data_IF_953313983444
#
_entry.id   IF_953313983444
#
_cell.length_a   1.000
_cell.length_b   1.000
_cell.length_c   1.000
_cell.angle_alpha   90.00
_cell.angle_beta   90.00
_cell.angle_gamma   90.00
#
_symmetry.space_group_name_H-M   'P 1'
#
loop_
_entity.id
_entity.type
_entity.pdbx_description
1 polymer ?
#
# COMPACT_ATOMS: atom_id res chain seq x y z
N UNK A 1 -77.96 -62.91 -32.25
CA UNK A 1 -77.28 -61.96 -30.98
C UNK A 1 -76.33 -61.05 -31.08
N UNK A 2 -76.47 -59.65 -31.48
CA UNK A 2 -75.38 -58.76 -31.66
C UNK A 2 -75.81 -57.99 -30.65
N UNK A 3 -74.01 -57.09 -30.25
CA UNK A 3 -73.96 -55.83 -29.94
C UNK A 3 -74.37 -55.76 -28.17
N UNK A 4 -73.43 -54.78 -27.61
CA UNK A 4 -72.12 -54.55 -27.80
C UNK A 4 -71.05 -53.60 -26.41
N UNK A 5 -70.08 -54.53 -26.28
CA UNK A 5 -69.00 -53.85 -25.00
C UNK A 5 -67.86 -53.18 -25.83
N UNK A 6 -67.75 -51.99 -26.33
CA UNK A 6 -66.83 -51.74 -27.06
C UNK A 6 -67.03 -49.90 -27.14
N UNK A 7 -67.88 -49.68 -26.75
CA UNK A 7 -67.65 -48.13 -26.14
C UNK A 7 -67.56 -47.22 -24.98
N UNK A 8 -67.00 -48.03 -24.19
CA UNK A 8 -66.44 -47.50 -22.85
C UNK A 8 -64.83 -47.22 -22.97
N UNK A 9 -64.54 -47.62 -23.82
CA UNK A 9 -63.12 -48.08 -24.07
C UNK A 9 -62.19 -46.43 -24.80
N UNK A 10 -63.08 -46.23 -25.58
CA UNK A 10 -62.92 -44.72 -26.27
C UNK A 10 -63.24 -43.42 -25.80
N UNK A 11 -64.47 -43.16 -24.66
CA UNK A 11 -64.32 -42.43 -23.65
C UNK A 11 -63.86 -41.94 -23.22
N UNK A 12 -63.45 -43.25 -22.15
CA UNK A 12 -61.98 -43.31 -21.14
C UNK A 12 -60.72 -42.38 -21.67
N UNK A 13 -60.46 -43.30 -23.07
CA UNK A 13 -59.00 -42.73 -23.49
C UNK A 13 -58.94 -40.94 -24.08
N UNK A 14 -60.31 -40.87 -24.43
CA UNK A 14 -60.80 -39.31 -25.03
C UNK A 14 -60.42 -38.50 -23.63
N UNK A 15 -60.99 -39.05 -22.70
CA UNK A 15 -60.56 -38.17 -21.69
C UNK A 15 -59.49 -38.36 -20.84
N UNK A 16 -58.30 -38.96 -21.24
CA UNK A 16 -57.59 -39.59 -20.71
C UNK A 16 -56.24 -38.53 -21.41
N UNK A 17 -56.68 -38.59 -22.10
CA UNK A 17 -55.80 -38.02 -23.78
C UNK A 17 -55.59 -36.48 -23.02
N UNK A 18 -57.31 -35.84 -23.20
CA UNK A 18 -57.81 -34.41 -22.90
C UNK A 18 -56.77 -34.33 -21.50
N UNK A 19 -57.10 -34.73 -20.65
CA UNK A 19 -56.19 -34.71 -19.18
C UNK A 19 -55.16 -34.76 -19.13
N UNK A 20 -54.15 -35.13 -19.90
CA UNK A 20 -52.47 -35.17 -20.14
C UNK A 20 -52.50 -34.08 -20.89
N UNK A 21 -52.97 -33.73 -21.81
CA UNK A 21 -52.79 -32.60 -22.80
C UNK A 21 -53.03 -31.35 -22.19
N UNK A 22 -54.12 -30.96 -21.56
CA UNK A 22 -54.21 -30.07 -20.42
C UNK A 22 -52.82 -29.96 -19.33
N UNK A 23 -53.03 -30.98 -18.79
CA UNK A 23 -51.74 -31.46 -18.02
C UNK A 23 -50.14 -30.97 -18.58
N UNK A 24 -50.18 -31.61 -19.49
CA UNK A 24 -48.69 -31.47 -20.11
C UNK A 24 -48.54 -29.53 -20.60
N UNK A 25 -49.48 -29.22 -21.22
CA UNK A 25 -49.89 -27.63 -21.81
C UNK A 25 -49.39 -26.62 -20.38
N UNK A 26 -49.91 -26.91 -19.18
CA UNK A 26 -49.99 -25.91 -17.74
C UNK A 26 -48.53 -25.75 -17.25
N UNK A 27 -48.37 -27.23 -17.10
CA UNK A 27 -47.06 -27.26 -17.06
C UNK A 27 -46.22 -26.83 -18.35
N UNK A 28 -45.96 -26.74 -19.27
CA UNK A 28 -45.28 -26.19 -20.22
C UNK A 28 -45.42 -24.76 -19.93
N UNK A 29 -46.25 -24.10 -19.79
CA UNK A 29 -46.60 -22.75 -19.77
C UNK A 29 -46.31 -22.32 -18.29
N UNK A 30 -46.54 -22.78 -17.09
CA UNK A 30 -45.66 -22.42 -16.46
C UNK A 30 -44.48 -22.41 -15.74
N UNK A 31 -44.05 -23.32 -16.47
CA UNK A 31 -42.33 -23.38 -16.64
C UNK A 31 -41.65 -22.38 -17.40
N UNK A 32 -42.98 -22.00 -18.58
CA UNK A 32 -42.38 -20.92 -19.65
C UNK A 32 -42.28 -19.87 -19.13
N UNK A 33 -43.46 -19.72 -18.60
CA UNK A 33 -43.45 -18.03 -17.49
C UNK A 33 -42.54 -17.53 -16.81
N UNK A 34 -42.37 -18.97 -16.17
CA UNK A 34 -40.79 -18.52 -14.65
C UNK A 34 -39.27 -18.02 -15.56
N UNK A 35 -38.82 -19.14 -16.65
CA UNK A 35 -37.79 -18.79 -17.41
C UNK A 35 -38.21 -17.55 -17.97
N UNK A 36 -39.18 -17.27 -18.77
CA UNK A 36 -39.21 -16.08 -19.50
C UNK A 36 -39.35 -14.78 -18.23
N UNK A 37 -39.44 -14.97 -17.12
CA UNK A 37 -39.73 -13.87 -16.13
C UNK A 37 -37.78 -14.01 -15.89
N UNK A 38 -37.41 -14.93 -15.45
CA UNK A 38 -36.07 -14.40 -15.43
C UNK A 38 -34.98 -13.77 -16.55
N UNK A 39 -34.69 -14.56 -17.31
CA UNK A 39 -34.44 -13.76 -18.64
C UNK A 39 -35.01 -12.37 -18.98
N UNK A 40 -36.38 -12.04 -18.03
CA UNK A 40 -36.66 -10.61 -18.21
C UNK A 40 -36.18 -9.56 -17.28
N UNK A 41 -36.13 -10.23 -16.09
CA UNK A 41 -34.88 -9.60 -14.93
C UNK A 41 -33.40 -9.23 -15.13
N UNK A 42 -32.96 -10.47 -15.83
CA UNK A 42 -31.65 -10.63 -15.87
C UNK A 42 -30.95 -9.52 -17.27
N UNK A 43 -32.17 -9.42 -18.20
CA UNK A 43 -31.94 -8.23 -19.37
C UNK A 43 -32.07 -7.46 -18.70
N UNK A 44 -33.01 -6.88 -18.07
CA UNK A 44 -32.85 -5.59 -17.30
C UNK A 44 -32.78 -4.71 -16.56
N UNK A 45 -31.50 -5.66 -15.39
CA UNK A 45 -30.71 -5.61 -14.63
C UNK A 45 -29.39 -5.17 -15.66
N UNK A 46 -29.08 -5.91 -16.58
CA UNK A 46 -28.00 -5.87 -17.73
C UNK A 46 -28.23 -4.77 -18.24
N UNK A 47 -29.44 -3.88 -18.58
CA UNK A 47 -29.79 -2.64 -19.09
C UNK A 47 -29.35 -1.53 -18.25
N UNK A 48 -29.79 -1.71 -17.06
CA UNK A 48 -29.27 -0.59 -15.88
C UNK A 48 -27.68 -0.74 -15.95
N UNK A 49 -27.03 -1.76 -15.63
CA UNK A 49 -25.90 -1.95 -15.60
C UNK A 49 -25.12 -0.90 -16.63
N UNK A 50 -25.40 -1.14 -18.01
CA UNK A 50 -25.21 -0.29 -19.35
C UNK A 50 -24.99 1.47 -19.15
N UNK A 51 -26.12 1.33 -18.42
CA UNK A 51 -27.03 2.80 -18.07
C UNK A 51 -26.43 3.55 -16.85
N UNK A 52 -25.98 2.63 -15.89
CA UNK A 52 -25.42 3.01 -14.91
C UNK A 52 -23.26 3.49 -15.53
N UNK A 53 -23.20 2.63 -16.33
CA UNK A 53 -22.04 2.72 -16.82
C UNK A 53 -21.77 3.87 -17.91
N UNK A 54 -22.77 4.64 -18.69
CA UNK A 54 -22.89 5.50 -19.42
C UNK A 54 -23.05 6.43 -18.24
N UNK A 55 -23.82 6.72 -17.64
CA UNK A 55 -24.13 7.88 -16.47
C UNK A 55 -22.56 8.08 -15.80
N UNK A 56 -21.83 7.29 -15.35
CA UNK A 56 -20.16 7.41 -14.68
C UNK A 56 -19.84 8.18 -15.53
N UNK A 57 -19.82 8.09 -16.90
CA UNK A 57 -19.05 8.55 -17.96
C UNK A 57 -19.24 10.19 -18.13
N UNK A 58 -20.83 10.15 -18.18
CA UNK A 58 -20.94 11.44 -18.42
C UNK A 58 -20.63 12.22 -17.07
N UNK A 59 -21.21 11.67 -15.88
CA UNK A 59 -20.80 12.64 -14.29
C UNK A 59 -19.96 12.75 -14.41
N UNK A 60 -17.99 11.77 -14.55
CA UNK A 60 -17.03 12.24 -14.89
C UNK A 60 -17.11 13.39 -15.80
N UNK A 61 -17.46 13.55 -16.51
CA UNK A 61 -17.06 14.80 -18.23
C UNK A 61 -17.90 15.77 -16.65
N UNK A 62 -18.91 16.36 -16.26
CA UNK A 62 -20.07 17.11 -15.83
C UNK A 62 -18.48 17.69 -14.45
N UNK A 63 -17.97 16.54 -13.72
CA UNK A 63 -17.20 16.60 -12.65
C UNK A 63 -15.92 17.07 -12.40
N UNK A 64 -15.27 16.76 -14.26
CA UNK A 64 -13.90 17.06 -14.86
C UNK A 64 -14.24 18.87 -15.19
N UNK A 65 -15.32 19.39 -15.15
CA UNK A 65 -15.44 20.23 -15.70
C UNK A 65 -15.37 20.91 -17.49
N UNK A 66 -15.71 19.35 -18.36
CA UNK A 66 -15.95 19.78 -19.66
C UNK A 66 -17.21 20.14 -19.56
N UNK A 67 -17.82 19.68 -18.80
CA UNK A 67 -19.99 20.30 -19.42
C UNK A 67 -19.98 20.95 -17.84
N UNK A 68 -21.67 22.12 -17.97
CA UNK A 68 -22.20 22.19 -16.71
C UNK A 68 -22.67 21.01 -16.35
N UNK A 69 -23.44 20.61 -17.20
CA UNK A 69 -24.71 19.16 -17.20
C UNK A 69 -24.85 18.85 -18.27
N UNK A 70 -25.19 17.21 -18.05
CA UNK A 70 -25.71 15.88 -19.24
C UNK A 70 -27.25 15.48 -18.77
N UNK A 71 -27.64 14.96 -19.70
CA UNK A 71 -28.91 14.30 -19.44
C UNK A 71 -28.40 12.69 -18.98
N UNK A 72 -28.89 11.75 -18.30
CA UNK A 72 -28.71 10.59 -18.15
C UNK A 72 -29.71 9.94 -19.01
N UNK A 73 -29.48 8.13 -18.71
CA UNK A 73 -31.11 7.53 -18.75
C UNK A 73 -30.07 5.95 -18.80
N UNK A 74 -31.04 5.63 -17.33
CA UNK A 74 -30.47 4.10 -16.69
C UNK A 74 -30.98 3.06 -17.19
N UNK A 75 -32.43 3.33 -18.51
CA UNK A 75 -33.20 2.42 -18.68
C UNK A 75 -34.07 2.36 -17.79
N UNK A 76 -35.13 1.30 -18.22
CA UNK A 76 -36.02 1.03 -17.21
C UNK A 76 -35.75 0.23 -15.94
N UNK A 77 -36.02 1.29 -14.85
CA UNK A 77 -36.25 0.86 -13.84
C UNK A 77 -37.36 0.13 -12.74
N UNK A 78 -37.98 -0.22 -13.67
CA UNK A 78 -39.80 -0.96 -12.97
C UNK A 78 -39.50 -2.02 -12.21
N UNK A 79 -38.42 -2.90 -12.58
CA UNK A 79 -38.37 -4.16 -12.14
C UNK A 79 -37.52 -3.98 -10.73
N UNK A 80 -37.06 -3.07 -9.70
CA UNK A 80 -36.30 -2.36 -9.02
C UNK A 80 -36.65 -1.61 -8.20
N UNK A 81 -35.77 -1.35 -7.02
CA UNK A 81 -35.76 -0.29 -5.98
C UNK A 81 -34.84 0.96 -6.83
N UNK A 82 -34.39 1.89 -7.26
CA UNK A 82 -33.47 3.05 -7.64
C UNK A 82 -33.39 3.97 -5.76
N UNK A 83 -32.28 4.25 -5.54
CA UNK A 83 -32.00 4.96 -4.65
C UNK A 83 -30.69 5.51 -4.08
N UNK A 84 -30.50 6.95 -3.72
CA UNK A 84 -29.24 7.95 -3.40
C UNK A 84 -29.37 7.90 -2.37
N UNK A 85 -27.94 7.79 -1.43
CA UNK A 85 -27.90 7.66 -0.29
C UNK A 85 -26.50 8.61 -0.33
N UNK A 86 -26.12 9.96 0.20
CA UNK A 86 -25.38 10.79 0.16
C UNK A 86 -24.22 10.50 1.13
N UNK A 87 -24.83 9.78 2.07
CA UNK A 87 -23.55 9.26 3.25
C UNK A 87 -23.17 7.91 3.37
N UNK A 88 -23.50 7.58 1.92
CA UNK A 88 -22.85 6.07 2.04
C UNK A 88 -21.52 6.15 1.38
N UNK A 89 -20.69 5.00 1.70
CA UNK A 89 -19.23 5.21 1.40
C UNK A 89 -18.30 6.43 1.99
N UNK A 90 -17.36 6.15 2.36
CA UNK A 90 -16.48 7.21 2.84
C UNK A 90 -15.30 7.22 1.67
N UNK A 91 -14.65 8.18 1.23
CA UNK A 91 -12.88 7.91 1.05
C UNK A 91 -11.92 8.91 1.93
N UNK A 92 -11.02 8.74 2.26
CA UNK A 92 -9.98 8.98 3.53
C UNK A 92 -8.61 9.04 2.30
N UNK A 93 -8.44 10.78 2.01
CA UNK A 93 -7.04 10.67 1.26
C UNK A 93 -6.12 11.15 2.59
N UNK A 94 -5.05 10.17 3.53
CA UNK A 94 -3.99 11.66 4.10
C UNK A 94 -2.54 11.14 3.94
N UNK A 95 -2.23 12.10 4.36
CA UNK A 95 -0.61 12.46 4.23
C UNK A 95 -0.15 11.87 5.77
N UNK A 96 0.57 10.76 5.48
CA UNK A 96 1.39 10.92 6.46
C UNK A 96 2.82 11.01 6.43
N UNK A 97 3.40 11.54 7.98
CA UNK A 97 4.85 11.89 7.99
C UNK A 97 5.55 11.24 9.45
N UNK A 98 6.93 11.57 10.26
CA UNK A 98 6.92 11.08 10.89
C UNK A 98 6.50 10.97 12.12
N UNK A 99 5.82 12.05 12.42
CA UNK A 99 5.10 13.05 13.43
C UNK A 99 3.96 12.52 13.50
N UNK A 100 3.31 11.94 12.52
CA UNK A 100 2.08 11.86 12.19
C UNK A 100 1.09 12.14 10.91
N UNK A 101 -0.37 12.47 11.19
CA UNK A 101 -0.85 12.35 9.80
C UNK A 101 -0.33 14.11 9.59
N UNK A 102 0.11 14.47 8.67
CA UNK A 102 0.49 15.73 8.03
C UNK A 102 -0.80 16.40 7.63
N UNK A 103 -0.92 15.92 6.60
CA UNK A 103 -2.77 16.36 6.02
C UNK A 103 -3.60 15.12 5.89
N UNK A 104 -4.77 15.71 5.97
CA UNK A 104 -6.09 14.83 6.04
C UNK A 104 -7.27 15.47 5.24
N UNK A 105 -8.42 14.49 4.11
CA UNK A 105 -9.31 15.03 3.74
C UNK A 105 -10.17 13.66 3.85
N UNK A 106 -11.31 13.60 4.46
CA UNK A 106 -12.17 12.37 4.66
C UNK A 106 -13.89 13.30 4.28
N UNK A 107 -14.31 12.72 3.11
CA UNK A 107 -15.59 12.98 2.41
C UNK A 107 -16.60 11.87 2.25
N UNK A 108 -17.48 11.85 2.32
CA UNK A 108 -18.60 11.05 1.40
C UNK A 108 -18.52 10.85 -0.02
N UNK A 109 -18.95 9.81 -0.22
CA UNK A 109 -18.55 9.44 -1.93
C UNK A 109 -20.00 9.63 -2.27
N UNK A 110 -21.45 9.26 -1.97
CA UNK A 110 -22.62 9.27 -2.22
C UNK A 110 -22.85 8.02 -3.23
N UNK A 111 -23.69 7.04 -3.06
CA UNK A 111 -23.93 5.88 -3.62
C UNK A 111 -25.27 6.28 -4.20
N UNK A 112 -25.16 5.87 -5.77
CA UNK A 112 -26.69 5.34 -6.16
C UNK A 112 -27.21 3.88 -6.35
N UNK A 113 -27.84 3.27 -5.74
CA UNK A 113 -28.05 2.06 -5.95
C UNK A 113 -29.32 2.12 -6.50
N UNK A 114 -29.52 0.59 -7.42
CA UNK A 114 -30.37 0.07 -7.98
C UNK A 114 -30.35 -1.41 -7.39
N UNK A 115 -30.70 -1.82 -6.66
CA UNK A 115 -31.66 -3.14 -6.24
C UNK A 115 -32.39 -3.97 -7.34
N UNK A 116 -32.14 -4.56 -7.57
CA UNK A 116 -33.07 -5.84 -8.92
C UNK A 116 -33.29 -7.12 -7.71
N UNK A 117 -34.02 -8.05 -8.26
CA UNK A 117 -34.41 -9.26 -7.81
C UNK A 117 -33.33 -10.06 -6.90
N UNK A 118 -31.68 -9.94 -7.92
CA UNK A 118 -30.74 -11.15 -8.02
C UNK A 118 -29.67 -10.50 -8.00
N UNK A 119 -29.73 -9.12 -8.35
CA UNK A 119 -28.38 -8.39 -8.20
C UNK A 119 -28.59 -6.88 -8.11
N UNK A 120 -27.14 -6.32 -7.18
CA UNK A 120 -26.94 -5.22 -7.17
C UNK A 120 -26.50 -4.04 -7.80
N UNK A 121 -26.78 -3.12 -8.07
CA UNK A 121 -25.89 -1.98 -9.18
C UNK A 121 -25.65 -0.82 -8.59
N UNK A 122 -24.38 -0.31 -8.11
CA UNK A 122 -23.81 0.85 -7.60
C UNK A 122 -23.25 1.52 -8.45
N UNK A 123 -23.28 3.02 -8.19
CA UNK A 123 -22.09 3.71 -8.58
C UNK A 123 -21.83 4.79 -7.34
N UNK A 124 -20.56 4.92 -6.98
CA UNK A 124 -20.19 5.42 -5.96
C UNK A 124 -18.49 5.68 -6.60
N UNK A 125 -18.17 6.85 -6.20
CA UNK A 125 -16.53 7.13 -6.35
C UNK A 125 -16.49 7.56 -7.91
N UNK A 126 -17.32 7.83 -9.08
CA UNK A 126 -17.21 7.36 -10.04
C UNK A 126 -16.84 6.02 -11.03
N UNK A 127 -16.77 4.95 -10.42
CA UNK A 127 -17.43 3.67 -10.52
C UNK A 127 -18.09 3.21 -10.77
N UNK A 128 -18.71 1.86 -11.52
CA UNK A 128 -19.66 0.98 -10.80
C UNK A 128 -19.16 0.25 -10.62
N UNK A 129 -20.12 -0.50 -9.17
CA UNK A 129 -19.84 -1.74 -8.62
C UNK A 129 -21.32 -2.86 -8.94
N UNK A 130 -20.61 -3.93 -8.49
CA UNK A 130 -22.05 -4.85 -8.69
C UNK A 130 -22.13 -5.86 -7.50
N UNK A 131 -23.37 -6.06 -6.70
CA UNK A 131 -22.90 -7.68 -5.85
C UNK A 131 -24.01 -8.76 -6.00
N UNK A 132 -23.98 -9.62 -5.85
CA UNK A 132 -25.09 -10.68 -5.60
C UNK A 132 -25.43 -11.30 -4.04
N UNK A 133 -25.07 -10.06 -3.26
CA UNK A 133 -24.61 -10.44 -1.46
C UNK A 133 -23.99 -11.29 -1.47
N UNK A 134 -22.74 -11.79 -1.94
CA UNK A 134 -21.74 -12.62 -1.57
C UNK A 134 -20.43 -11.61 -1.33
N UNK A 135 -20.11 -10.99 -2.68
CA UNK A 135 -18.94 -10.23 -3.17
C UNK A 135 -18.99 -9.32 -4.12
N UNK A 136 -18.71 -8.01 -3.10
CA UNK A 136 -18.61 -7.07 -4.76
C UNK A 136 -17.98 -7.39 -5.73
N UNK A 137 -17.88 -6.64 -7.20
CA UNK A 137 -17.40 -6.49 -8.04
C UNK A 137 -17.54 -5.46 -8.37
N UNK A 138 -16.10 -4.55 -9.46
CA UNK A 138 -16.25 -3.97 -10.44
C UNK A 138 -16.68 -3.94 -11.67
N UNK A 139 -17.76 -3.28 -12.14
CA UNK A 139 -18.11 -3.49 -13.41
C UNK A 139 -17.31 -2.54 -14.38
N UNK A 140 -17.17 -0.54 -13.94
CA UNK A 140 -16.09 0.02 -14.44
C UNK A 140 -15.33 0.68 -13.38
N UNK A 141 -14.35 1.12 -13.58
CA UNK A 141 -13.58 1.13 -12.91
C UNK A 141 -14.11 3.21 -12.55
N UNK A 142 -13.52 3.89 -10.89
CA UNK A 142 -13.82 5.00 -11.20
C UNK A 142 -12.09 5.34 -11.48
N UNK A 143 -12.46 6.76 -11.50
CA UNK A 143 -10.87 7.52 -12.08
C UNK A 143 -10.13 7.79 -11.06
N UNK A 144 -8.79 7.21 -11.02
CA UNK A 144 -7.68 7.10 -10.50
C UNK A 144 -6.59 6.87 -11.47
N UNK A 145 -5.67 7.84 -11.58
CA UNK A 145 -4.58 7.75 -12.80
C UNK A 145 -2.73 7.71 -11.70
N UNK A 146 -2.65 6.75 -11.41
CA UNK A 146 -1.06 6.46 -11.00
C UNK A 146 -0.16 6.62 -12.65
N UNK A 147 0.46 7.14 -12.70
CA UNK A 147 1.71 7.32 -13.64
C UNK A 147 3.22 7.85 -13.49
N UNK A 148 4.17 7.66 -13.36
CA UNK A 148 5.31 7.92 -13.63
C UNK A 148 5.35 8.55 -12.17
N UNK A 149 5.10 8.52 -10.57
CA UNK A 149 5.22 9.05 -9.87
C UNK A 149 4.36 9.68 -9.48
N UNK A 150 3.18 10.13 -10.69
CA UNK A 150 2.13 11.26 -10.23
C UNK A 150 1.05 10.28 -9.98
N UNK A 151 0.17 10.66 -8.81
CA UNK A 151 -1.67 10.40 -8.49
C UNK A 151 -2.26 11.50 -8.51
N UNK A 152 -2.83 11.50 -9.77
CA UNK A 152 -4.07 11.95 -9.89
C UNK A 152 -5.56 11.09 -9.77
N UNK A 153 -5.99 12.11 -8.70
CA UNK A 153 -7.33 11.65 -7.93
C UNK A 153 -8.45 12.25 -8.12
N UNK A 154 -9.17 12.21 -8.88
CA UNK A 154 -10.64 13.25 -8.94
C UNK A 154 -11.69 12.60 -8.55
N UNK A 155 -12.20 13.02 -7.54
CA UNK A 155 -12.81 12.13 -6.61
C UNK A 155 -14.15 12.55 -6.67
N UNK A 156 -15.15 11.80 -7.45
CA UNK A 156 -16.84 12.24 -7.87
C UNK A 156 -17.48 11.68 -6.92
N UNK A 157 -18.35 12.63 -6.02
CA UNK A 157 -19.16 13.17 -5.38
C UNK A 157 -20.71 13.10 -5.58
N UNK A 158 -21.72 11.94 -5.63
CA UNK A 158 -23.23 12.56 -5.88
C UNK A 158 -23.31 12.79 -4.37
N UNK A 159 -24.76 13.75 -4.66
CA UNK A 159 -25.87 14.12 -4.14
C UNK A 159 -26.91 14.18 -5.09
N UNK A 160 -28.15 14.82 -4.92
CA UNK A 160 -29.61 14.41 -5.45
C UNK A 160 -30.06 15.67 -4.56
N UNK A 161 -31.71 15.54 -5.22
CA UNK A 161 -32.81 16.34 -4.87
C UNK A 161 -33.83 15.40 -4.59
N UNK A 162 -33.83 13.92 -4.57
CA UNK A 162 -34.84 12.68 -4.22
C UNK A 162 -33.42 11.88 -3.70
N UNK A 163 -34.27 10.86 -2.65
CA UNK A 163 -33.36 9.75 -2.34
C UNK A 163 -34.32 8.55 -2.35
N UNK A 164 -34.87 8.79 -3.68
CA UNK A 164 -35.77 7.22 -4.11
C UNK A 164 -36.75 8.13 -5.26
N UNK A 165 -36.03 7.82 -6.38
CA UNK A 165 -36.25 8.39 -7.79
C UNK A 165 -37.30 7.08 -8.16
N UNK A 166 -38.45 7.50 -8.77
CA UNK A 166 -39.09 6.36 -9.19
C UNK A 166 -38.97 6.44 -10.92
N UNK A 167 -38.10 7.14 -11.38
CA UNK A 167 -37.32 7.01 -13.13
C UNK A 167 -35.87 7.01 -13.15
N UNK A 168 -35.10 6.30 -14.11
CA UNK A 168 -33.86 6.32 -14.43
C UNK A 168 -33.41 7.29 -15.37
N UNK A 169 -34.16 8.51 -15.65
CA UNK A 169 -34.05 9.52 -16.39
C UNK A 169 -33.83 10.97 -15.56
N UNK A 170 -32.89 11.84 -15.78
CA UNK A 170 -32.52 12.93 -15.31
C UNK A 170 -31.33 13.92 -16.20
N UNK A 171 -31.07 14.63 -15.59
CA UNK A 171 -29.84 15.23 -15.59
C UNK A 171 -28.53 15.85 -14.45
N UNK A 172 -27.88 15.33 -14.74
CA UNK A 172 -26.43 15.49 -13.63
C UNK A 172 -25.76 17.06 -13.79
N UNK A 173 -25.78 17.86 -12.91
CA UNK A 173 -24.67 19.27 -12.94
C UNK A 173 -23.69 19.03 -12.27
N UNK A 174 -22.85 20.04 -12.47
CA UNK A 174 -21.64 20.31 -11.68
C UNK A 174 -21.98 21.05 -10.48
N UNK A 175 -21.78 20.93 -8.80
CA UNK A 175 -22.20 22.15 -8.32
C UNK A 175 -20.94 22.77 -7.55
N UNK A 176 -19.68 22.00 -6.98
CA UNK A 176 -18.38 22.16 -6.90
C UNK A 176 -17.59 21.17 -7.21
N UNK A 177 -16.26 21.68 -7.49
CA UNK A 177 -15.08 21.56 -7.58
C UNK A 177 -14.11 22.07 -7.08
N UNK A 178 -13.38 21.35 -6.11
CA UNK A 178 -12.17 21.88 -5.39
C UNK A 178 -10.58 20.74 -4.85
N UNK A 179 -9.84 21.58 -4.97
CA UNK A 179 -8.69 21.22 -4.74
C UNK A 179 -8.60 20.52 -3.51
N UNK A 180 -8.16 19.22 -3.03
CA UNK A 180 -8.70 18.33 -1.75
C UNK A 180 -6.93 19.04 -0.64
N UNK A 181 -5.67 19.41 -1.37
CA UNK A 181 -4.30 19.73 -0.41
C UNK A 181 -3.83 20.89 -1.10
N UNK A 182 -4.71 21.51 -1.17
CA UNK A 182 -4.22 23.55 -2.22
C UNK A 182 -2.87 24.06 -0.93
N UNK A 183 -2.60 23.35 0.14
CA UNK A 183 -1.57 23.60 0.98
C UNK A 183 -0.48 23.10 1.33
N UNK A 184 -0.44 21.73 0.58
CA UNK A 184 0.54 20.92 0.60
C UNK A 184 1.29 21.23 -0.64
N UNK A 185 2.83 20.74 -0.40
CA UNK A 185 3.83 21.12 -1.36
C UNK A 185 3.95 19.88 -1.97
N UNK A 186 4.08 20.64 -3.27
CA UNK A 186 3.98 19.57 -4.79
C UNK A 186 5.09 20.14 -5.82
N UNK A 187 6.40 19.24 -5.62
CA UNK A 187 6.00 18.26 -5.32
C UNK A 187 6.35 17.92 -3.72
N UNK A 188 5.75 16.28 -3.39
CA UNK A 188 6.02 16.18 -1.46
C UNK A 188 7.32 15.42 -1.73
N UNK A 189 8.04 16.24 -0.49
CA UNK A 189 8.80 16.10 -0.03
C UNK A 189 9.39 15.00 0.82
N UNK A 190 8.14 14.06 1.38
CA UNK A 190 8.75 12.92 2.52
C UNK A 190 7.19 12.34 2.16
N UNK A 191 7.13 11.14 3.55
CA UNK A 191 6.01 10.69 4.17
C UNK A 191 5.31 9.58 3.34
N UNK A 192 4.14 9.12 3.41
CA UNK A 192 3.05 8.27 2.91
C UNK A 192 1.73 8.95 2.75
N UNK A 193 1.77 9.14 1.41
CA UNK A 193 0.15 9.19 0.85
C UNK A 193 -0.80 7.71 0.85
N UNK A 194 -1.59 7.78 1.78
CA UNK A 194 -2.67 6.53 2.10
C UNK A 194 -4.12 7.14 1.84
N UNK A 195 -4.45 5.92 0.87
CA UNK A 195 -5.70 5.99 0.44
C UNK A 195 -6.82 5.40 0.81
N UNK A 196 -7.77 5.58 1.75
CA UNK A 196 -8.84 4.43 2.30
C UNK A 196 -9.96 4.76 1.84
N UNK A 197 -10.58 3.66 1.10
CA UNK A 197 -12.22 3.47 1.25
C UNK A 197 -12.85 2.96 1.81
N UNK A 198 -13.43 3.12 2.59
CA UNK A 198 -14.86 2.32 3.57
C UNK A 198 -16.08 2.12 2.40
N UNK A 199 -16.56 1.44 2.43
CA UNK A 199 -17.69 0.89 1.29
C UNK A 199 -18.06 -0.42 1.63
N UNK A 200 -19.72 -0.85 1.54
CA UNK A 200 -20.24 -2.01 1.13
C UNK A 200 -19.82 -2.91 -0.12
N UNK A 201 -18.85 -1.82 -0.64
CA UNK A 201 -18.16 -2.62 -2.27
C UNK A 201 -16.71 -2.74 -2.01
N UNK A 202 -15.96 -2.64 -0.70
CA UNK A 202 -14.85 -3.01 -0.35
C UNK A 202 -13.88 -3.69 -1.35
N UNK A 203 -14.44 -4.73 -0.91
CA UNK A 203 -13.69 -6.43 -2.18
C UNK A 203 -13.11 -5.36 -3.51
N UNK A 204 -14.65 -4.52 -4.34
CA UNK A 204 -14.15 -4.33 -5.27
C UNK A 204 -13.51 -3.00 -5.36
N UNK A 205 -12.86 -2.19 -4.40
CA UNK A 205 -12.11 -1.28 -4.31
C UNK A 205 -10.79 -2.00 -4.27
N UNK A 206 -10.48 -2.94 -3.66
CA UNK A 206 -9.30 -3.47 -3.14
C UNK A 206 -9.05 -4.20 -4.34
N UNK A 207 -10.08 -5.00 -4.79
CA UNK A 207 -9.67 -5.54 -6.49
C UNK A 207 -9.01 -4.50 -7.27
N UNK A 208 -9.60 -3.24 -7.37
CA UNK A 208 -9.21 -2.14 -8.17
C UNK A 208 -7.83 -1.83 -7.93
N UNK A 209 -7.74 -1.55 -7.05
CA UNK A 209 -6.41 -0.73 -6.37
C UNK A 209 -5.58 -2.02 -6.66
N UNK A 210 -5.29 -3.40 -6.37
CA UNK A 210 -4.51 -3.97 -6.34
C UNK A 210 -4.16 -4.32 -7.65
N UNK A 211 -5.25 -4.00 -8.99
CA UNK A 211 -4.70 -3.96 -10.49
C UNK A 211 -4.30 -2.94 -10.52
N UNK A 212 -4.69 -1.80 -10.39
CA UNK A 212 -4.71 -0.36 -10.95
C UNK A 212 -3.93 0.81 -10.07
N UNK A 213 -4.05 0.71 -8.57
CA UNK A 213 -3.01 1.98 -8.00
C UNK A 213 -1.74 1.70 -8.22
N UNK A 214 -1.25 0.28 -8.57
CA UNK A 214 0.30 -0.42 -8.31
C UNK A 214 0.73 0.18 -6.58
N UNK A 215 0.70 -0.79 -6.25
CA UNK A 215 0.55 -0.42 -4.58
C UNK A 215 0.68 -1.27 -3.88
N UNK A 216 1.30 -1.01 -2.31
CA UNK A 216 0.39 -2.08 -1.05
C UNK A 216 -0.54 -1.66 -1.33
N UNK A 217 -1.76 -2.82 -1.39
CA UNK A 217 -3.24 -2.52 -1.27
C UNK A 217 -3.41 -3.65 0.11
N UNK A 218 -4.08 -3.15 1.32
CA UNK A 218 -4.87 -4.13 2.17
C UNK A 218 -6.17 -3.75 1.86
N UNK A 219 -6.89 -4.87 2.99
CA UNK A 219 -8.32 -4.90 3.26
C UNK A 219 -8.74 -5.26 4.86
N UNK A 220 -9.75 -4.59 5.11
CA UNK A 220 -10.02 -5.01 6.61
C UNK A 220 -11.46 -5.21 6.48
N UNK A 221 -11.84 -6.65 6.31
CA UNK A 221 -13.39 -6.85 6.55
C UNK A 221 -13.99 -6.73 7.23
N UNK A 222 -13.64 -6.33 8.94
CA UNK A 222 -15.00 -5.97 9.65
C UNK A 222 -14.71 -4.49 10.18
N UNK A 223 -14.38 -3.70 9.33
CA UNK A 223 -14.46 -2.28 8.99
C UNK A 223 -14.67 -1.82 7.38
N UNK A 224 -14.92 -2.83 6.43
CA UNK A 224 -15.07 -2.53 5.38
C UNK A 224 -14.46 -1.41 4.48
N UNK A 225 -13.23 -1.86 4.52
CA UNK A 225 -12.02 -0.82 4.17
C UNK A 225 -11.46 -1.92 3.31
N UNK A 226 -10.75 -0.36 1.95
CA UNK A 226 -9.61 -1.58 1.25
C UNK A 226 -8.53 0.19 1.25
N UNK A 227 -7.55 -0.16 1.42
CA UNK A 227 -6.54 0.74 1.97
C UNK A 227 -5.44 1.06 0.56
N UNK A 228 -4.81 1.56 -0.15
CA UNK A 228 -3.74 1.84 -0.94
C UNK A 228 -2.67 2.60 -0.27
N UNK A 229 -1.24 2.59 -0.31
CA UNK A 229 -0.44 3.29 0.45
C UNK A 229 1.19 3.41 -1.26
N UNK A 230 0.88 4.97 -1.09
CA UNK A 230 2.21 5.46 -2.02
C UNK A 230 3.06 6.00 -0.78
N UNK A 231 4.62 6.25 -1.23
CA UNK A 231 5.52 6.68 -0.43
C UNK A 231 6.11 7.35 -1.45
N UNK A 232 6.70 8.63 -0.91
CA UNK A 232 7.75 9.76 -1.62
C UNK A 232 8.61 9.06 -0.92
N UNK A 233 9.66 8.51 -2.37
CA UNK A 233 11.18 8.47 -2.12
C UNK A 233 12.09 9.21 -1.59
N UNK A 234 12.58 9.01 -0.44
CA UNK A 234 13.70 9.48 0.20
C UNK A 234 15.46 9.70 -0.38
N UNK A 235 15.66 10.93 -0.41
CA UNK A 235 16.93 10.45 -0.76
C UNK A 235 17.65 11.40 0.15
N UNK A 236 19.01 10.51 1.06
CA UNK A 236 19.39 11.50 2.00
C UNK A 236 21.05 10.89 1.36
N UNK A 237 21.74 12.11 1.22
CA UNK A 237 23.09 12.54 0.45
C UNK A 237 23.94 12.52 1.95
N UNK A 238 25.15 11.40 1.84
CA UNK A 238 25.84 11.30 2.92
C UNK A 238 27.46 12.20 2.46
N UNK A 239 27.13 12.98 2.33
CA UNK A 239 28.27 14.17 2.25
C UNK A 239 28.88 14.58 3.68
N UNK A 240 28.44 14.07 4.43
CA UNK A 240 29.25 14.23 5.92
C UNK A 240 29.23 12.84 6.71
N UNK A 241 30.61 12.73 7.87
CA UNK A 241 30.27 11.65 8.56
C UNK A 241 29.40 11.77 9.66
N UNK A 242 28.57 12.40 9.99
CA UNK A 242 27.64 12.56 11.11
C UNK A 242 26.50 13.93 10.27
N UNK A 243 25.54 12.91 10.75
CA UNK A 243 24.11 13.96 10.50
C UNK A 243 23.24 13.79 11.39
N UNK A 244 22.48 14.65 12.16
CA UNK A 244 21.66 14.03 13.99
C UNK A 244 20.64 14.80 13.19
N UNK A 245 19.55 14.14 13.59
CA UNK A 245 17.98 15.08 14.00
C UNK A 245 17.79 15.52 14.61
N UNK A 246 18.44 15.59 15.72
CA UNK A 246 18.25 16.83 17.13
C UNK A 246 19.75 17.88 16.95
N UNK A 247 18.76 18.84 17.15
CA UNK A 247 19.68 20.09 17.52
C UNK A 247 20.18 20.01 18.69
N UNK A 248 19.75 19.37 19.78
CA UNK A 248 20.21 18.72 20.97
C UNK A 248 21.44 18.03 21.31
N UNK A 249 22.72 18.75 21.06
CA UNK A 249 23.29 17.55 21.29
C UNK A 249 24.52 18.05 22.54
N UNK A 250 24.30 17.22 23.82
CA UNK A 250 24.78 17.48 25.13
C UNK A 250 26.30 17.06 25.15
N UNK A 251 26.77 17.04 24.13
CA UNK A 251 27.90 16.14 23.78
C UNK A 251 29.29 17.20 22.80
N UNK A 252 30.50 16.74 23.66
CA UNK A 252 31.29 16.97 22.52
C UNK A 252 31.57 16.20 21.59
N UNK A 253 31.28 16.15 19.84
CA UNK A 253 31.60 15.99 18.74
C UNK A 253 32.85 16.23 18.47
N UNK A 254 34.08 15.12 18.23
CA UNK A 254 34.95 14.85 17.86
C UNK A 254 35.53 15.39 16.41
N UNK A 255 34.85 15.82 15.97
CA UNK A 255 34.36 16.31 14.70
C UNK A 255 34.54 17.56 14.33
N UNK A 256 34.81 18.86 13.14
CA UNK A 256 34.87 20.02 12.58
C UNK A 256 33.32 20.48 12.72
N UNK A 257 33.07 21.57 13.30
CA UNK A 257 31.95 22.11 12.58
C UNK A 257 30.91 22.01 11.42
N UNK A 258 32.02 21.80 10.54
CA UNK A 258 31.74 21.87 8.76
C UNK A 258 31.33 20.60 8.91
N UNK A 259 32.06 19.05 9.30
CA UNK A 259 31.97 17.98 8.91
C UNK A 259 30.94 17.08 9.66
N UNK A 260 29.85 17.78 9.98
CA UNK A 260 28.34 17.52 10.56
C UNK A 260 27.08 18.02 10.44
N UNK A 261 26.20 18.04 10.56
CA UNK A 261 24.72 18.92 10.42
C UNK A 261 23.74 18.06 11.46
N UNK A 262 23.47 19.34 12.35
CA UNK A 262 22.09 18.85 13.50
C UNK A 262 20.73 19.01 12.82
N UNK A 263 19.82 19.33 13.28
CA UNK A 263 18.51 19.20 13.03
C UNK A 263 17.79 18.75 11.61
N UNK A 264 18.70 17.78 11.23
CA UNK A 264 18.49 17.31 9.92
C UNK A 264 17.20 16.10 9.65
N UNK A 265 16.04 16.34 8.67
CA UNK A 265 15.06 15.65 8.83
C UNK A 265 15.16 14.85 7.39
N UNK A 266 15.61 13.44 7.64
CA UNK A 266 15.90 12.22 7.04
C UNK A 266 14.71 11.39 7.44
N UNK A 267 14.15 10.69 6.15
CA UNK A 267 13.13 9.57 6.16
C UNK A 267 13.14 8.58 6.64
N UNK A 268 11.97 8.12 7.70
CA UNK A 268 12.29 6.50 8.30
C UNK A 268 12.65 5.52 7.18
N UNK A 269 14.06 4.82 7.85
CA UNK A 269 13.77 3.65 7.11
C UNK A 269 13.21 2.25 7.22
N UNK A 270 12.04 2.33 8.12
CA UNK A 270 11.10 1.48 8.10
C UNK A 270 9.99 0.48 6.90
N UNK A 271 10.17 1.68 5.89
CA UNK A 271 9.65 0.89 4.64
C UNK A 271 10.45 0.47 3.85
N UNK A 272 11.78 0.60 3.51
CA UNK A 272 13.22 -0.08 3.39
C UNK A 272 13.29 -1.40 3.79
N UNK A 273 13.05 -1.35 4.86
CA UNK A 273 13.19 -2.32 5.98
C UNK A 273 12.20 -3.51 5.90
N UNK A 274 10.98 -3.08 5.78
CA UNK A 274 9.88 -4.09 5.65
C UNK A 274 9.85 -4.51 4.21
N UNK A 275 9.98 -4.04 3.55
CA UNK A 275 10.54 -4.42 2.04
C UNK A 275 11.56 -6.20 2.42
N UNK A 276 12.73 -5.70 2.62
CA UNK A 276 13.81 -6.88 2.60
C UNK A 276 13.06 -7.90 3.32
N UNK A 277 12.68 -7.36 4.26
CA UNK A 277 12.21 -8.65 5.11
C UNK A 277 11.24 -9.58 4.61
N UNK A 278 10.43 -8.77 3.86
CA UNK A 278 8.74 -9.40 2.99
C UNK A 278 9.75 -10.54 2.27
N UNK A 279 10.56 -9.41 1.09
CA UNK A 279 11.25 -10.43 0.40
C UNK A 279 12.05 -11.83 0.82
N UNK A 280 12.87 -11.51 2.19
CA UNK A 280 13.39 -12.44 2.56
C UNK A 280 12.62 -13.78 3.41
N UNK A 281 11.86 -13.09 3.82
CA UNK A 281 10.64 -14.19 4.39
C UNK A 281 10.60 -15.05 3.36
N UNK A 282 10.06 -14.92 1.93
CA UNK A 282 9.95 -15.57 1.27
C UNK A 282 10.66 -16.26 0.43
N UNK A 283 12.04 -15.52 -0.07
CA UNK A 283 13.45 -16.12 -0.42
C UNK A 283 14.42 -16.10 -0.12
N UNK A 284 14.69 -15.52 1.16
CA UNK A 284 15.92 -15.48 1.79
C UNK A 284 15.85 -17.30 2.45
N UNK A 285 17.35 -17.63 2.75
CA UNK A 285 17.83 -18.27 3.52
C UNK A 285 17.79 -18.01 4.85
N UNK A 286 18.46 -19.08 6.23
CA UNK A 286 18.08 -18.31 7.35
C UNK A 286 19.49 -18.23 7.56
N UNK A 287 19.26 -17.18 8.50
CA UNK A 287 20.59 -15.98 8.61
C UNK A 287 21.16 -17.34 9.71
N UNK A 288 20.78 -18.11 10.40
CA UNK A 288 21.76 -19.12 11.34
C UNK A 288 22.76 -20.12 10.42
N UNK A 289 22.09 -20.23 8.99
CA UNK A 289 23.23 -20.84 7.90
C UNK A 289 24.77 -19.59 7.70
N UNK A 290 24.25 -18.32 7.89
CA UNK A 290 25.51 -17.73 7.78
C UNK A 290 26.72 -17.52 9.38
N UNK A 291 25.76 -17.39 10.38
CA UNK A 291 26.29 -16.69 12.10
C UNK A 291 26.78 -17.87 12.41
N UNK A 292 26.17 -19.30 12.53
CA UNK A 292 26.78 -20.50 13.23
C UNK A 292 27.78 -21.16 12.39
N UNK A 293 28.75 -20.60 12.09
CA UNK A 293 29.80 -21.33 11.60
C UNK A 293 29.52 -21.36 10.03
N UNK A 294 28.57 -21.49 9.80
CA UNK A 294 28.61 -21.42 7.77
C UNK A 294 29.43 -20.19 6.99
N UNK A 295 30.07 -20.33 6.02
CA UNK A 295 30.15 -19.42 5.10
C UNK A 295 29.07 -18.48 4.63
N UNK A 296 29.28 -17.24 5.11
CA UNK A 296 28.19 -16.02 4.42
C UNK A 296 28.47 -15.31 3.13
N UNK A 297 28.60 -16.34 2.48
CA UNK A 297 28.34 -15.99 0.63
C UNK A 297 27.70 -14.64 0.83
N UNK A 298 27.53 -14.33 -0.72
CA UNK A 298 26.59 -13.56 -1.44
C UNK A 298 25.41 -14.70 -1.60
N UNK A 299 24.26 -13.50 -1.37
CA UNK A 299 22.73 -14.16 -1.12
C UNK A 299 21.85 -13.18 -0.22
N UNK A 300 20.58 -13.45 0.29
CA UNK A 300 19.72 -13.29 1.27
C UNK A 300 19.50 -14.08 2.26
N UNK A 301 19.33 -13.33 3.61
CA UNK A 301 19.56 -14.08 4.80
C UNK A 301 18.80 -13.86 5.55
N UNK A 302 17.41 -14.06 6.23
CA UNK A 302 16.44 -14.20 6.73
C UNK A 302 16.76 -14.28 8.31
N UNK A 303 16.06 -13.75 9.20
CA UNK A 303 15.54 -14.05 10.73
C UNK A 303 14.38 -13.70 10.86
N UNK A 304 13.46 -14.12 11.48
CA UNK A 304 12.14 -14.27 12.06
C UNK A 304 12.12 -13.71 13.30
N UNK A 305 12.56 -12.56 13.87
CA UNK A 305 12.37 -12.45 15.33
C UNK A 305 14.11 -12.55 15.74
N UNK A 306 14.14 -12.25 16.84
CA UNK A 306 15.68 -11.23 17.53
C UNK A 306 16.53 -12.25 17.13
N UNK A 307 17.75 -12.07 16.63
CA UNK A 307 19.12 -12.58 16.69
C UNK A 307 20.27 -12.50 17.22
N UNK A 308 20.47 -13.52 17.65
CA UNK A 308 22.74 -12.81 17.98
C UNK A 308 23.32 -13.87 17.56
N UNK A 309 24.67 -13.40 17.46
CA UNK A 309 25.85 -13.95 17.10
C UNK A 309 26.52 -14.79 18.47
N UNK A 310 26.84 -16.02 17.95
CA UNK A 310 27.42 -17.01 18.26
C UNK A 310 29.04 -16.96 18.31
N UNK A 311 29.83 -16.31 17.13
CA UNK A 311 31.13 -15.78 17.12
C UNK A 311 31.27 -14.92 15.99
N UNK A 312 32.84 -14.54 15.55
CA UNK A 312 33.00 -13.82 14.86
C UNK A 312 32.45 -13.92 13.00
N UNK A 313 32.41 -13.32 12.15
CA UNK A 313 31.33 -14.14 11.04
C UNK A 313 32.00 -12.69 9.94
N UNK A 314 32.51 -13.79 9.01
CA UNK A 314 33.61 -13.27 7.71
C UNK A 314 32.60 -13.50 6.38
N UNK A 315 32.32 -12.82 6.19
CA UNK A 315 31.52 -12.50 4.75
C UNK A 315 32.53 -12.68 3.54
N UNK A 316 32.24 -13.44 2.66
CA UNK A 316 32.65 -14.01 1.25
C UNK A 316 31.79 -12.93 0.50
N UNK A 317 31.77 -12.19 -0.37
CA UNK A 317 31.46 -11.09 -1.25
C UNK A 317 31.44 -11.25 -2.51
N UNK A 318 32.63 -12.28 -2.95
CA UNK A 318 33.25 -12.47 -4.01
C UNK A 318 31.91 -12.78 -5.37
N UNK A 319 30.93 -13.42 -4.40
CA UNK A 319 29.69 -13.77 -5.61
C UNK A 319 28.54 -12.82 -5.88
N UNK A 320 28.97 -11.71 -5.19
CA UNK A 320 27.60 -10.53 -5.60
C UNK A 320 27.89 -10.01 -4.00
N UNK A 321 26.59 -9.23 -3.96
CA UNK A 321 26.31 -8.66 -2.30
C UNK A 321 25.85 -9.25 -1.72
N UNK A 322 26.09 -9.42 -0.15
CA UNK A 322 25.24 -10.50 0.86
C UNK A 322 24.05 -9.08 1.64
N UNK A 323 23.14 -9.61 1.94
CA UNK A 323 22.00 -8.85 2.48
C UNK A 323 21.23 -9.59 3.23
N UNK A 324 21.46 -9.70 4.52
CA UNK A 324 20.96 -9.86 5.85
C UNK A 324 19.53 -8.89 6.42
N UNK A 325 18.32 -9.88 6.49
CA UNK A 325 17.09 -8.93 6.93
C UNK A 325 16.81 -9.58 8.36
N UNK A 326 16.18 -9.04 9.45
CA UNK A 326 15.82 -9.62 10.71
C UNK A 326 14.55 -8.82 11.10
N UNK A 327 13.77 -9.56 11.49
CA UNK A 327 12.85 -9.24 11.42
C UNK A 327 12.80 -8.86 13.24
N UNK A 328 13.48 -7.99 13.80
CA UNK A 328 13.65 -8.07 15.65
C UNK A 328 14.86 -7.25 15.86
N UNK A 329 15.33 -7.79 17.04
CA UNK A 329 16.61 -7.36 17.75
C UNK A 329 17.61 -7.70 17.51
N UNK A 330 19.14 -7.59 16.75
CA UNK A 330 20.61 -8.00 15.94
C UNK A 330 21.53 -7.40 17.27
N UNK A 331 21.58 -8.90 17.94
CA UNK A 331 22.44 -8.57 19.16
C UNK A 331 24.43 -9.18 18.55
N UNK A 332 24.87 -8.42 18.27
CA UNK A 332 26.42 -8.78 17.40
C UNK A 332 27.23 -8.92 18.77
N UNK A 333 26.78 -8.64 20.47
CA UNK A 333 27.88 -8.66 21.27
C UNK A 333 29.34 -8.22 21.18
N UNK A 334 30.27 -9.21 21.68
CA UNK A 334 31.41 -8.58 21.37
C UNK A 334 31.87 -9.57 20.17
N UNK A 335 31.30 -10.00 18.71
CA UNK A 335 32.00 -10.79 18.04
C UNK A 335 31.97 -9.81 16.62
N UNK A 336 32.96 -9.89 15.46
CA UNK A 336 33.28 -9.33 14.45
C UNK A 336 33.03 -9.35 13.18
N UNK A 337 32.54 -8.92 12.97
CA UNK A 337 31.42 -8.48 11.03
C UNK A 337 32.41 -8.13 10.47
N UNK A 338 33.57 -8.89 9.48
CA UNK A 338 34.13 -8.90 8.85
C UNK A 338 34.41 -9.19 6.96
N UNK A 339 34.23 -8.30 6.54
CA UNK A 339 34.42 -8.56 4.79
C UNK A 339 35.65 -8.77 4.41
N UNK A 340 36.29 -10.02 4.14
CA UNK A 340 37.76 -10.38 4.05
C UNK A 340 38.09 -10.76 2.25
N UNK A 341 37.18 -10.29 1.54
CA UNK A 341 37.38 -10.38 -0.03
C UNK A 341 37.62 -8.27 -0.12
N UNK A 342 38.34 -8.57 -1.55
CA UNK A 342 38.86 -7.05 -2.39
C UNK A 342 37.99 -6.89 -3.45
N UNK A 343 36.77 -7.14 -3.39
CA UNK A 343 35.31 -7.07 -4.14
C UNK A 343 34.97 -5.86 -3.91
N UNK A 344 34.49 -5.14 -5.08
CA UNK A 344 33.49 -3.67 -4.23
C UNK A 344 32.17 -4.28 -3.52
N UNK A 345 31.56 -5.52 -3.95
CA UNK A 345 30.36 -5.78 -2.92
C UNK A 345 30.04 -5.68 -1.93
N UNK A 346 28.66 -5.65 -1.59
CA UNK A 346 28.25 -5.21 -0.21
C UNK A 346 27.89 -5.90 0.55
N UNK A 347 27.47 -5.68 1.96
CA UNK A 347 26.79 -6.45 2.75
C UNK A 347 25.89 -5.30 3.34
N UNK A 348 24.91 -5.57 3.28
CA UNK A 348 23.30 -4.73 3.67
C UNK A 348 22.70 -5.48 4.83
N UNK A 349 22.71 -4.84 6.23
CA UNK A 349 21.59 -5.43 7.03
C UNK A 349 20.52 -4.17 7.19
N UNK A 350 19.28 -4.91 7.26
CA UNK A 350 17.99 -4.62 7.14
C UNK A 350 17.06 -5.15 8.63
N UNK A 351 17.21 -4.43 9.98
CA UNK A 351 16.67 -4.67 11.02
C UNK A 351 16.04 -3.62 11.53
N UNK A 352 14.62 -4.61 12.06
CA UNK A 352 13.44 -4.00 12.34
C UNK A 352 13.22 -3.48 14.00
N UNK A 353 14.22 -4.17 14.37
CA UNK A 353 14.86 -3.67 15.71
C UNK A 353 15.39 -2.74 15.62
N UNK A 354 16.88 -3.22 17.17
CA UNK A 354 17.76 -2.30 17.79
C UNK A 354 18.79 -3.27 17.59
N UNK A 355 20.27 -2.91 17.02
CA UNK A 355 21.78 -3.41 17.34
C UNK A 355 22.13 -2.91 18.10
N UNK A 356 22.60 -4.23 19.25
CA UNK A 356 23.25 -4.21 19.80
C UNK A 356 24.50 -5.00 20.33
N UNK A 357 25.84 -3.59 20.51
CA UNK A 357 27.24 -4.41 20.54
C UNK A 357 27.87 -3.41 21.53
N UNK A 358 28.98 -4.13 21.95
CA UNK A 358 30.01 -3.74 22.69
C UNK A 358 31.43 -4.60 22.36
N UNK A 359 32.40 -4.06 22.18
CA UNK A 359 33.51 -4.22 21.27
C UNK A 359 33.94 -4.90 20.24
N UNK A 360 33.06 -5.07 19.03
CA UNK A 360 33.27 -5.49 17.77
C UNK A 360 34.45 -4.90 17.16
N UNK A 361 34.96 -5.29 15.80
CA UNK A 361 35.18 -4.99 15.01
C UNK A 361 34.05 -5.19 13.54
N UNK A 362 33.77 -4.18 13.56
CA UNK A 362 32.96 -3.91 12.06
C UNK A 362 33.45 -3.47 10.92
N UNK A 363 33.50 -3.84 9.67
CA UNK A 363 33.93 -3.58 8.52
C UNK A 363 34.72 -4.76 7.28
N UNK A 364 35.48 -3.70 6.78
CA UNK A 364 36.37 -5.11 6.00
C UNK A 364 37.85 -4.97 6.70
N UNK A 365 38.22 -6.27 6.54
CA UNK A 365 39.80 -6.67 6.81
C UNK A 365 41.03 -6.08 5.84
N UNK A 366 40.52 -5.40 5.00
CA UNK A 366 41.32 -4.83 3.97
C UNK A 366 42.51 -3.55 5.03
N UNK A 367 43.58 -3.28 3.72
CA UNK A 367 44.46 -2.40 4.40
C UNK A 367 44.11 -1.13 4.31
N UNK A 368 42.85 -0.53 4.19
CA UNK A 368 42.11 0.41 3.82
C UNK A 368 41.06 0.59 4.38
N UNK A 369 40.59 1.14 4.99
CA UNK A 369 38.87 1.63 5.24
C UNK A 369 38.17 1.52 4.47
N UNK A 370 36.91 0.95 3.84
CA UNK A 370 36.08 0.99 3.14
C UNK A 370 34.62 1.06 3.51
N UNK A 371 34.11 1.69 4.33
CA UNK A 371 32.96 1.95 4.72
C UNK A 371 31.74 1.85 4.29
N UNK A 372 31.60 2.20 2.77
CA UNK A 372 30.73 1.61 1.66
C UNK A 372 30.17 0.36 1.54
N UNK A 373 31.46 -0.80 2.21
CA UNK A 373 31.27 -1.92 2.15
C UNK A 373 30.04 -2.78 3.26
N UNK A 374 29.88 -1.96 3.94
CA UNK A 374 29.18 -2.21 5.21
C UNK A 374 28.27 -0.98 5.24
N UNK A 375 26.90 -1.53 5.29
CA UNK A 375 25.67 -0.93 5.48
C UNK A 375 24.25 -0.94 6.76
N UNK A 376 24.20 -0.27 7.60
CA UNK A 376 23.14 -0.71 8.46
C UNK A 376 21.99 0.31 8.10
N UNK A 377 20.71 -0.10 8.01
CA UNK A 377 18.84 0.24 8.24
C UNK A 377 18.81 -0.45 8.97
N UNK A 378 18.42 0.06 10.23
CA UNK A 378 17.75 0.73 11.32
C UNK A 378 16.79 0.91 12.08
N UNK A 379 15.31 0.50 12.19
CA UNK A 379 14.40 1.30 12.78
C UNK A 379 14.45 1.94 14.50
N UNK A 380 15.25 0.49 14.74
CA UNK A 380 15.43 0.77 16.61
C UNK A 380 16.83 1.93 16.72
N UNK A 381 16.94 1.44 18.12
CA UNK A 381 18.36 1.71 18.82
C UNK A 381 19.75 1.04 18.10
N UNK A 382 20.09 2.13 18.71
CA UNK A 382 22.36 1.88 18.42
C UNK A 382 22.90 1.31 19.74
N UNK A 383 23.02 -0.21 20.31
CA UNK A 383 23.76 -0.08 21.52
C UNK A 383 22.92 0.32 23.13
N UNK A 384 21.51 0.48 22.40
CA UNK A 384 20.90 0.90 23.73
C UNK A 384 20.55 0.38 24.79
N UNK A 385 20.77 -1.12 24.89
CA UNK A 385 20.65 -2.15 25.72
C UNK A 385 22.03 -2.94 26.12
N UNK A 386 22.98 -2.19 25.93
CA UNK A 386 24.31 -2.43 26.51
C UNK A 386 24.85 -1.10 27.36
N UNK A 387 25.68 -1.48 27.88
CA UNK A 387 26.36 -0.35 27.99
C UNK A 387 27.49 0.81 27.73
N UNK A 388 27.01 1.04 26.19
CA UNK A 388 27.38 1.69 25.20
C UNK A 388 28.32 0.60 24.70
N UNK A 389 28.52 1.09 23.59
CA UNK A 389 30.04 0.55 22.10
C UNK A 389 31.04 -0.17 22.89
N UNK A 390 31.23 0.74 23.66
CA UNK A 390 32.93 0.15 24.71
C UNK A 390 33.82 0.77 23.58
N UNK A 391 34.79 0.14 23.67
CA UNK A 391 35.99 0.17 22.21
C UNK A 391 35.63 -0.50 20.97
N UNK A 392 34.55 -0.28 20.08
CA UNK A 392 34.48 -1.11 19.00
C UNK A 392 35.16 -0.21 18.09
N UNK A 393 35.62 -0.89 17.12
CA UNK A 393 35.96 -0.24 15.62
C UNK A 393 34.95 -0.05 14.40
N UNK A 394 34.34 0.70 13.96
CA UNK A 394 33.32 0.43 13.21
C UNK A 394 33.68 1.16 11.48
N UNK A 395 33.97 0.25 10.74
CA UNK A 395 33.96 1.07 9.43
C UNK A 395 32.54 0.33 8.60
N UNK A 396 31.43 1.54 8.62
CA UNK A 396 30.51 1.41 7.86
C UNK A 396 29.29 2.65 7.44
N UNK A 397 28.66 2.37 7.15
CA UNK A 397 27.62 3.14 6.91
C UNK A 397 26.23 2.92 7.73
N UNK A 398 25.44 3.88 8.94
CA UNK A 398 24.72 3.19 9.74
C UNK A 398 23.61 4.42 9.34
N UNK A 399 22.04 3.81 8.46
CA UNK A 399 21.41 5.12 8.74
C UNK A 399 20.24 3.84 9.82
N UNK A 400 20.01 4.77 10.92
CA UNK A 400 19.32 4.91 11.92
C UNK A 400 18.96 6.22 12.44
N UNK A 401 17.98 7.08 11.35
CA UNK A 401 17.91 8.17 11.63
C UNK A 401 16.27 8.30 12.89
N UNK A 402 16.20 7.50 13.49
CA UNK A 402 15.27 7.54 14.58
C UNK A 402 15.85 6.91 15.89
N UNK A 403 17.26 6.55 15.99
CA UNK A 403 18.06 5.81 17.04
C UNK A 403 18.52 7.29 17.67
N UNK A 404 18.21 6.97 19.27
CA UNK A 404 18.78 7.72 20.60
C UNK A 404 20.54 6.53 20.50
N UNK A 405 21.62 7.34 20.02
CA UNK A 405 22.97 6.41 20.60
C UNK A 405 23.29 6.79 21.91
N UNK A 406 23.99 5.95 22.62
CA UNK A 406 24.88 5.80 23.51
C UNK A 406 26.05 5.67 23.29
N UNK A 407 26.87 5.96 23.06
CA UNK A 407 28.30 5.20 23.13
C UNK A 407 29.53 5.79 24.41
N UNK A 408 28.96 5.12 25.63
CA UNK A 408 30.10 5.02 26.49
C UNK A 408 31.50 3.86 25.90
N UNK A 409 32.41 4.46 26.31
CA UNK A 409 33.96 4.02 26.04
C UNK A 409 34.97 4.59 25.21
N UNK A 410 35.62 4.00 23.94
CA UNK A 410 36.32 4.78 23.26
C UNK A 410 36.38 4.21 21.92
N UNK A 411 34.92 4.18 21.32
CA UNK A 411 34.61 3.58 19.71
C UNK A 411 35.62 4.27 19.12
N UNK A 412 36.02 3.74 17.45
CA UNK A 412 36.48 4.05 16.45
C UNK A 412 35.46 4.09 15.49
N UNK A 413 34.87 5.07 14.92
CA UNK A 413 33.64 5.52 14.19
C UNK A 413 34.20 5.71 12.84
N UNK A 414 34.36 4.71 11.42
CA UNK A 414 34.58 5.56 10.09
C UNK A 414 33.62 5.30 9.30
N UNK A 415 33.65 6.31 8.48
CA UNK A 415 32.68 6.11 7.56
C UNK A 415 31.25 7.29 7.90
N UNK A 416 29.79 7.03 7.45
CA UNK A 416 28.35 8.15 7.21
C UNK A 416 27.62 7.47 8.59
N UNK A 417 27.37 8.14 9.58
CA UNK A 417 26.26 8.11 10.52
C UNK A 417 25.22 8.62 10.37
N UNK A 418 23.72 8.41 10.29
CA UNK A 418 22.20 9.18 10.49
C UNK A 418 22.07 8.47 11.63
N UNK A 419 21.61 9.58 13.01
CA UNK A 419 20.72 8.95 13.98
C UNK A 419 19.89 10.78 14.25
N UNK A 420 19.02 9.98 15.26
CA UNK A 420 18.20 11.07 16.34
C UNK A 420 19.05 12.14 16.94
N UNK A 421 19.92 11.04 17.80
CA UNK A 421 20.79 11.98 18.41
C UNK A 421 22.35 10.75 18.88
N UNK A 422 23.03 11.30 19.10
CA UNK A 422 24.54 10.98 19.65
C UNK A 422 25.10 11.52 20.91
N UNK A 423 24.94 10.44 21.80
CA UNK A 423 25.65 10.70 22.86
C UNK A 423 27.10 9.92 23.40
N UNK A 424 28.10 10.90 22.55
CA UNK A 424 29.65 10.57 22.95
C UNK A 424 30.32 10.57 24.53
N UNK A 425 30.12 9.23 24.94
CA UNK A 425 31.04 9.62 26.07
C UNK A 425 32.41 8.68 26.43
N UNK A 426 33.15 9.27 27.10
CA UNK A 426 34.89 8.66 26.81
C UNK A 426 35.77 9.51 26.11
N UNK A 427 36.30 8.66 25.43
CA UNK A 427 37.35 9.54 24.33
C UNK A 427 37.18 8.60 22.86
N UNK A 428 36.09 8.85 22.69
CA UNK A 428 35.30 8.40 20.90
C UNK A 428 36.40 8.97 20.02
N UNK A 429 36.27 8.46 18.95
CA UNK A 429 37.14 8.99 17.77
C UNK A 429 36.36 8.90 16.75
N UNK A 430 35.72 9.69 15.87
CA UNK A 430 35.31 9.53 14.60
C UNK A 430 36.03 10.08 13.54
N UNK A 431 36.46 9.58 12.37
CA UNK A 431 36.93 9.96 10.70
C UNK A 431 35.90 9.39 9.86
N UNK A 432 35.83 10.36 8.92
CA UNK A 432 35.07 11.01 7.20
C UNK A 432 36.35 9.50 6.79
N UNK A 433 35.91 8.27 5.80
CA UNK A 433 36.26 7.52 5.02
C UNK A 433 36.50 8.37 3.41
N UNK A 434 37.28 9.07 3.70
CA UNK A 434 37.44 10.09 2.26
C UNK A 434 38.56 9.20 1.66
N UNK A 435 38.91 8.33 1.60
CA UNK A 435 40.03 7.86 1.13
C UNK A 435 39.25 7.42 -0.19
N UNK A 436 39.73 7.92 -1.57
CA UNK A 436 39.27 7.61 -2.74
C UNK A 436 38.07 8.41 -2.99
N UNK A 437 37.12 9.18 -2.84
CA UNK A 437 36.10 10.08 -2.88
C UNK A 437 35.20 8.62 -2.61
N UNK A 438 35.36 7.48 -1.41
CA UNK A 438 34.61 6.47 -1.75
C UNK A 438 33.40 6.79 -0.38
N UNK A 439 33.28 8.17 -0.08
CA UNK A 439 31.83 8.65 0.43
C UNK A 439 30.84 9.67 -0.39
N UNK A 440 32.14 10.80 -1.17
CA UNK A 440 31.37 11.37 -1.75
C UNK A 440 30.70 10.97 -3.05
N UNK A 441 29.87 11.93 -3.32
CA UNK A 441 28.36 11.13 -3.80
C UNK A 441 27.53 10.53 -3.95
N UNK A 442 27.76 9.49 -2.53
CA UNK A 442 27.03 8.28 -1.94
C UNK A 442 25.31 8.95 -2.34
N UNK A 443 24.43 8.87 -2.36
CA UNK A 443 22.97 9.32 -2.33
C UNK A 443 22.47 7.48 -1.40
N UNK A 444 21.67 7.98 -0.44
CA UNK A 444 20.41 6.31 -0.23
C UNK A 444 19.57 6.76 -0.70
N UNK A 445 19.03 5.73 -1.36
CA UNK A 445 17.90 5.78 -2.07
C UNK A 445 16.60 5.37 -0.98
N UNK A 446 16.14 6.17 0.03
CA UNK A 446 14.63 5.18 0.58
C UNK A 446 13.67 4.95 0.08
N UNK A 447 13.86 3.75 -0.96
CA UNK A 447 12.01 3.33 -1.31
C UNK A 447 11.18 3.14 -0.48
N UNK A 448 10.01 3.38 -0.65
CA UNK A 448 8.97 2.98 0.39
C UNK A 448 8.52 1.48 0.41
N UNK A 449 9.57 0.56 -0.02
CA UNK A 449 9.45 -0.75 0.29
C UNK A 449 8.58 -1.33 -0.92
N UNK A 450 8.29 -2.95 -0.74
CA UNK A 450 8.04 -3.93 -1.27
C UNK A 450 6.53 -3.38 -1.73
N UNK A 451 5.77 -3.36 -3.05
CA UNK A 451 4.75 -3.10 -3.81
C UNK A 451 4.33 -1.37 -3.33
N UNK A 452 5.66 -0.79 -2.63
CA UNK A 452 4.44 0.72 -2.04
C UNK A 452 5.31 1.53 -3.52
N UNK A 453 4.29 2.23 -4.02
CA UNK A 453 5.16 2.82 -4.93
C UNK A 453 5.21 4.18 -4.95
N UNK A 454 6.44 4.58 -5.64
CA UNK A 454 6.82 5.80 -5.48
C UNK A 454 6.11 6.96 -5.68
N UNK A 455 5.59 8.00 -5.37
CA UNK A 455 4.89 9.29 -5.19
C UNK A 455 5.46 10.33 -5.43
N UNK A 456 5.62 11.54 -6.14
CA UNK A 456 6.26 12.72 -5.92
C UNK A 456 5.09 13.93 -6.12
N UNK A 457 4.09 13.16 -7.10
CA UNK A 457 3.07 14.33 -7.19
C UNK A 457 2.13 14.30 -6.86
N UNK A 458 0.67 14.59 -6.26
CA UNK A 458 -0.12 14.73 -6.03
C UNK A 458 -1.51 15.74 -6.03
N UNK A 459 -2.25 15.05 -7.09
CA UNK A 459 -3.36 15.69 -7.47
C UNK A 459 -4.47 15.37 -7.31
N UNK A 460 -5.07 15.41 -5.86
CA UNK A 460 -6.73 14.93 -5.48
C UNK A 460 -7.82 16.35 -5.35
N UNK A 461 -8.65 16.39 -6.13
CA UNK A 461 -9.81 17.14 -6.18
C UNK A 461 -11.22 16.44 -5.80
N UNK A 462 -11.98 17.00 -5.64
CA UNK A 462 -13.35 16.79 -5.06
C UNK A 462 -14.35 17.50 -6.03
N UNK A 463 -15.02 16.62 -6.71
CA UNK A 463 -15.95 16.86 -7.17
C UNK A 463 -17.70 16.23 -6.81
N UNK A 464 -18.18 17.49 -6.79
CA UNK A 464 -19.17 17.24 -6.18
C UNK A 464 -20.37 17.43 -7.83
N UNK A 465 -20.47 16.47 -7.83
CA UNK A 465 -22.21 16.10 -8.82
C UNK A 465 -23.59 16.25 -8.55
N UNK A 466 -24.40 17.18 -8.89
CA UNK A 466 -25.96 16.56 -8.31
C UNK A 466 -26.52 16.13 -9.10
N UNK A 467 -27.55 15.17 -9.04
CA UNK A 467 -28.58 14.64 -9.58
C UNK A 467 -29.78 15.05 -9.47
N UNK A 468 -30.96 15.56 -10.40
CA UNK A 468 -31.65 15.58 -10.93
C UNK A 468 -32.55 14.96 -11.72
N UNK A 469 -33.63 13.83 -11.09
CA UNK A 469 -34.50 13.14 -11.79
C UNK A 469 -35.94 13.75 -12.31
N UNK A 470 -36.33 13.13 -13.50
CA UNK A 470 -37.37 13.59 -14.04
C UNK A 470 -38.89 13.68 -13.92
#
# INVERSE_FOLDING_TARGET
MYRSERAQSEVLGTVLLLGITIAAVTVTVATGSAALAAVTDEAQTAGVENGMSQFTSQASLVALGETDAKRFDLGSVDGGDLRLDEDAGHVEVRIEGENGTVARNRSSLGTLVYAGENREIAVQGGGVWTTDGTRGRMVSPPEYHYRDSTLTFPIVQLTGDETAPSRGTGVVTNATSEEVFPTVSNPLENGTVVVEVQSDYYEGWYDFFSQRAEGEVTKDDANRTATARLVVPGEVELDKPLSLGSSDTDTDIPLHEDDYELGASHPSPSPIIDERIENASTNGQSVEDCFDGGSCSSGLYYADGDTALNGDVDFDTTGGNVTIAIDGDFDIGGNDLQITDGTDNVVKYYVNGSVDLNNPTIGTEASTVDARRTQFYVNGGIAENTNGMGNAEIDAIIYAPNANVEANGNPTLRGAFVFERLDLGGAAAMEYDDEDDSLNDLTLTITGGPGQNPITYLHVSRNRVKLRFD
#
